data_IF_295480294663
#
_entry.id   IF_295480294663
#
_cell.length_a   1.000
_cell.length_b   1.000
_cell.length_c   1.000
_cell.angle_alpha   90.00
_cell.angle_beta   90.00
_cell.angle_gamma   90.00
#
_symmetry.space_group_name_H-M   'P 1'
#
loop_
_entity.id
_entity.type
_entity.pdbx_description
1 polymer ?
#
# COMPACT_ATOMS: atom_id res chain seq x y z
N UNK A 1 -17.90 -33.61 10.24
CA UNK A 1 -17.46 -32.29 11.54
C UNK A 1 -17.47 -30.88 10.96
N UNK A 2 -17.59 -29.88 11.87
CA UNK A 2 -18.10 -28.59 11.05
C UNK A 2 -16.62 -27.65 11.18
N UNK A 3 -17.06 -26.99 9.86
CA UNK A 3 -15.43 -26.39 9.74
C UNK A 3 -15.53 -25.47 10.51
N UNK A 4 -14.61 -24.67 11.08
CA UNK A 4 -13.98 -24.20 11.95
C UNK A 4 -13.81 -22.48 11.03
N UNK A 5 -14.68 -21.52 11.38
CA UNK A 5 -13.88 -20.29 10.45
C UNK A 5 -13.13 -19.52 11.82
N UNK A 6 -11.87 -18.91 10.70
CA UNK A 6 -11.29 -17.37 12.22
C UNK A 6 -11.31 -16.58 11.27
N UNK A 7 -11.93 -14.95 11.91
CA UNK A 7 -11.46 -13.83 11.41
C UNK A 7 -10.40 -13.49 11.37
N UNK A 8 -9.68 -12.87 10.72
CA UNK A 8 -7.93 -12.15 10.62
C UNK A 8 -8.55 -10.90 9.85
N UNK A 9 -8.57 -9.87 11.26
CA UNK A 9 -8.74 -8.23 11.26
C UNK A 9 -7.58 -7.71 10.41
N UNK A 10 -7.38 -7.00 9.29
CA UNK A 10 -6.68 -6.34 8.95
C UNK A 10 -6.80 -4.57 8.09
N UNK A 11 -5.42 -4.16 7.71
CA UNK A 11 -6.17 -3.17 7.20
C UNK A 11 -4.57 -2.59 5.91
N UNK A 12 -5.29 -2.07 5.56
CA UNK A 12 -4.76 -1.42 3.79
C UNK A 12 -4.59 -0.12 3.71
N UNK A 13 -3.75 0.27 3.01
CA UNK A 13 -3.51 1.97 2.42
C UNK A 13 -2.86 2.45 3.20
N UNK A 14 -1.33 2.51 4.12
CA UNK A 14 -0.99 2.61 5.21
C UNK A 14 0.50 3.49 4.37
N UNK A 15 0.85 4.32 5.12
CA UNK A 15 1.79 4.91 4.97
C UNK A 15 3.02 5.16 5.77
N UNK A 16 4.29 4.78 5.45
CA UNK A 16 5.44 5.19 6.66
C UNK A 16 5.93 6.22 6.77
N UNK A 17 7.21 7.11 7.14
CA UNK A 17 7.76 7.83 7.00
C UNK A 17 8.58 7.82 5.39
N UNK A 18 8.59 6.36 5.18
CA UNK A 18 9.79 6.70 3.56
C UNK A 18 8.73 7.47 2.46
N UNK A 19 7.38 8.22 3.17
CA UNK A 19 6.50 8.62 2.11
C UNK A 19 5.83 9.89 2.98
N UNK A 20 4.81 10.10 3.20
CA UNK A 20 3.91 11.04 3.98
C UNK A 20 3.63 10.71 5.35
N UNK A 21 3.85 9.22 5.56
CA UNK A 21 3.28 8.87 7.09
C UNK A 21 4.53 9.43 8.15
N UNK A 22 4.11 9.76 9.34
CA UNK A 22 4.58 10.16 10.61
C UNK A 22 6.01 8.96 11.44
N UNK A 23 5.16 7.30 10.90
CA UNK A 23 5.78 6.30 11.90
C UNK A 23 6.29 5.47 10.72
N UNK A 24 7.42 4.72 11.95
CA UNK A 24 7.74 3.76 11.04
C UNK A 24 7.68 2.40 11.12
N UNK A 25 7.39 1.58 10.88
CA UNK A 25 7.21 0.20 10.98
C UNK A 25 6.96 -0.78 11.93
N UNK A 26 7.95 0.05 13.05
CA UNK A 26 7.78 -0.82 14.38
C UNK A 26 6.47 -0.05 15.62
N UNK A 27 6.60 1.30 14.93
CA UNK A 27 5.20 2.13 15.73
C UNK A 27 4.20 1.93 15.03
N UNK A 28 4.14 1.67 13.88
CA UNK A 28 2.79 1.35 13.05
C UNK A 28 2.24 0.07 13.39
N UNK A 29 3.01 -1.15 13.14
CA UNK A 29 2.42 -2.10 13.89
C UNK A 29 2.53 -2.48 15.49
N UNK A 30 2.93 -1.42 16.57
CA UNK A 30 2.63 -1.26 17.80
C UNK A 30 0.84 -0.69 17.87
N UNK A 31 0.72 0.01 16.90
CA UNK A 31 -0.97 0.81 16.85
C UNK A 31 -1.69 -0.47 16.36
N UNK A 32 -1.07 -1.11 15.04
CA UNK A 32 -1.80 -2.02 14.89
C UNK A 32 -2.12 -3.15 15.73
N UNK A 33 -1.62 -3.86 16.42
CA UNK A 33 -1.80 -4.94 17.47
C UNK A 33 -2.47 -4.06 18.51
N UNK A 34 -2.62 -3.06 18.79
CA UNK A 34 -2.99 -2.69 20.20
C UNK A 34 -5.22 -2.08 19.40
N UNK A 35 -5.30 -2.09 18.34
CA UNK A 35 -6.37 -1.66 17.49
C UNK A 35 -7.22 -3.42 17.43
N UNK A 36 -6.06 -4.33 17.39
CA UNK A 36 -6.58 -6.00 17.24
C UNK A 36 -6.51 -6.51 15.73
N UNK A 37 -5.68 -5.57 15.22
CA UNK A 37 -5.40 -6.31 14.03
C UNK A 37 -4.46 -7.28 14.01
N UNK A 38 -4.74 -8.40 12.81
CA UNK A 38 -3.67 -9.22 12.41
C UNK A 38 -2.74 -9.17 11.71
N UNK A 39 -3.03 -8.44 10.15
CA UNK A 39 -1.89 -7.75 9.60
C UNK A 39 -2.49 -6.32 8.98
N UNK A 40 -1.51 -5.91 7.82
CA UNK A 40 -1.29 -4.59 7.47
C UNK A 40 -0.81 -4.65 6.31
N UNK A 41 -1.07 -3.85 5.23
CA UNK A 41 -0.07 -3.90 4.21
C UNK A 41 0.20 -2.03 4.28
N UNK A 42 1.08 -1.94 4.08
CA UNK A 42 2.20 -0.47 3.76
C UNK A 42 1.90 -0.82 2.21
N UNK A 43 1.52 0.63 1.95
CA UNK A 43 1.63 0.91 0.63
C UNK A 43 2.52 2.66 0.16
N UNK A 44 3.46 2.91 0.64
CA UNK A 44 4.34 4.04 0.81
C UNK A 44 4.34 5.11 -0.75
N UNK A 45 4.18 5.94 -0.97
CA UNK A 45 3.99 6.45 -2.43
C UNK A 45 5.36 6.44 -3.04
N UNK A 46 5.23 5.55 -3.91
CA UNK A 46 6.32 5.41 -4.84
C UNK A 46 7.60 4.39 -4.44
N UNK A 47 7.54 4.12 -3.37
CA UNK A 47 8.45 3.33 -2.32
C UNK A 47 8.17 2.04 -1.97
N UNK A 48 8.81 0.90 -2.09
CA UNK A 48 8.75 -0.15 -1.98
C UNK A 48 9.84 -0.92 -1.05
N UNK A 49 10.56 -0.24 -0.06
CA UNK A 49 11.61 -0.01 0.73
C UNK A 49 11.51 -0.61 1.68
N UNK A 50 10.03 -0.90 2.31
CA UNK A 50 9.38 -1.87 3.65
C UNK A 50 10.15 -3.37 3.63
N UNK A 51 10.77 -3.88 4.58
CA UNK A 51 10.64 -5.74 4.88
C UNK A 51 9.51 -6.17 5.43
N UNK A 52 8.98 -7.31 4.29
CA UNK A 52 7.87 -7.53 4.90
C UNK A 52 8.06 -8.68 6.10
N UNK A 53 7.20 -9.25 7.29
CA UNK A 53 7.68 -10.25 8.47
C UNK A 53 6.92 -9.82 9.21
N UNK A 54 6.89 -10.56 10.31
CA UNK A 54 6.05 -10.16 11.75
C UNK A 54 6.61 -9.09 12.46
N UNK A 55 5.78 -8.05 12.78
CA UNK A 55 6.49 -6.71 13.84
C UNK A 55 5.43 -6.86 14.93
N UNK A 56 5.97 -7.19 16.15
CA UNK A 56 4.81 -6.70 17.13
C UNK A 56 3.61 -7.67 17.07
N UNK A 57 3.75 -9.00 16.41
CA UNK A 57 2.78 -10.25 16.05
C UNK A 57 2.09 -9.54 15.05
N UNK A 58 2.17 -9.15 14.69
CA UNK A 58 1.37 -8.55 13.31
C UNK A 58 2.20 -8.46 11.89
N UNK A 59 1.23 -9.03 10.89
CA UNK A 59 1.90 -9.49 9.26
C UNK A 59 1.99 -8.47 8.88
N UNK A 60 2.80 -7.88 8.51
CA UNK A 60 3.42 -7.01 7.92
C UNK A 60 3.49 -7.36 5.93
N UNK A 61 3.03 -6.97 5.30
CA UNK A 61 2.80 -7.07 3.53
C UNK A 61 3.24 -5.53 3.13
N UNK A 62 3.74 -5.23 2.29
CA UNK A 62 4.41 -4.27 1.30
C UNK A 62 3.50 -4.07 -0.01
N UNK A 63 3.58 -3.23 -0.47
CA UNK A 63 2.53 -2.83 -1.48
C UNK A 63 3.02 -1.42 -1.99
N UNK A 64 2.45 -1.13 -2.52
CA UNK A 64 2.91 0.19 -3.31
C UNK A 64 1.89 1.33 -4.01
N UNK A 65 1.68 2.61 -3.42
CA UNK A 65 1.08 3.50 -3.87
C UNK A 65 1.38 4.41 -4.82
N UNK A 66 1.45 3.72 -6.31
CA UNK A 66 1.57 4.37 -7.24
C UNK A 66 1.09 5.49 -7.73
N UNK A 67 1.95 6.64 -7.49
CA UNK A 67 1.58 8.07 -7.71
C UNK A 67 2.05 9.38 -8.36
N UNK A 68 1.52 8.78 -9.43
CA UNK A 68 1.62 9.93 -11.05
C UNK A 68 1.65 11.43 -10.20
N UNK A 69 1.98 12.37 -11.07
CA UNK A 69 1.80 13.51 -10.29
C UNK A 69 0.39 14.33 -10.99
N UNK A 70 0.05 13.94 -12.23
CA UNK A 70 -1.27 14.27 -12.81
C UNK A 70 -2.47 13.66 -12.73
N UNK A 71 -2.35 12.34 -12.88
CA UNK A 71 -3.37 10.96 -12.91
C UNK A 71 -3.56 10.46 -11.12
N UNK A 72 -4.80 9.29 -11.34
CA UNK A 72 -5.18 9.17 -10.10
C UNK A 72 -4.39 7.89 -9.38
N UNK A 73 -4.12 7.99 -8.21
CA UNK A 73 -2.89 6.80 -7.58
C UNK A 73 -3.88 5.56 -7.95
N UNK A 74 -2.32 4.94 -7.61
CA UNK A 74 -3.40 3.17 -7.90
C UNK A 74 -2.46 2.70 -6.88
N UNK A 75 -2.87 1.19 -5.85
CA UNK A 75 -2.34 0.43 -4.97
C UNK A 75 -2.59 -0.49 -5.75
N UNK A 76 -1.10 -1.05 -5.95
CA UNK A 76 -0.46 -2.36 -6.66
C UNK A 76 0.20 -3.03 -5.38
N UNK A 77 -0.41 -4.38 -5.85
CA UNK A 77 -0.22 -5.30 -4.28
C UNK A 77 0.20 -6.15 -5.13
N UNK A 78 1.04 -7.33 -4.87
CA UNK A 78 1.67 -8.53 -5.32
C UNK A 78 3.01 -8.42 -6.20
N UNK A 79 3.16 -6.85 -6.07
CA UNK A 79 4.33 -7.05 -7.05
C UNK A 79 5.67 -7.33 -6.24
N UNK A 80 7.00 -7.32 -6.94
CA UNK A 80 8.33 -7.87 -6.75
C UNK A 80 9.26 -6.54 -6.30
N UNK A 81 8.93 -6.24 -7.19
CA UNK A 81 9.75 -4.32 -7.68
C UNK A 81 9.01 -3.22 -7.45
N UNK A 82 9.85 -2.36 -7.26
CA UNK A 82 9.01 -1.17 -7.17
C UNK A 82 8.05 -0.56 -8.96
N UNK A 83 7.80 -0.40 -8.93
CA UNK A 83 6.73 0.35 -10.13
C UNK A 83 6.61 1.86 -9.80
N UNK A 84 7.59 2.54 -11.63
CA UNK A 84 7.37 4.06 -11.45
C UNK A 84 6.43 4.26 -11.77
N UNK A 85 6.05 5.46 -11.51
CA UNK A 85 5.00 6.12 -11.97
C UNK A 85 5.16 6.74 -13.15
N UNK A 86 3.88 6.90 -13.54
CA UNK A 86 4.24 7.38 -15.59
C UNK A 86 2.29 8.11 -15.45
N UNK A 87 2.43 9.11 -16.32
CA UNK A 87 1.15 9.92 -16.78
C UNK A 87 0.23 8.58 -17.37
N UNK A 88 0.87 8.05 -18.00
CA UNK A 88 0.02 6.81 -18.28
C UNK A 88 -0.56 5.89 -17.50
N UNK A 89 -1.48 5.74 -17.33
CA UNK A 89 -2.02 4.27 -16.35
C UNK A 89 -1.86 3.56 -16.82
N UNK A 90 -2.26 2.96 -18.05
CA UNK A 90 -2.57 1.77 -18.66
C UNK A 90 -0.79 1.53 -18.51
N UNK A 91 0.12 2.08 -18.80
CA UNK A 91 1.64 1.22 -18.43
C UNK A 91 2.04 1.06 -17.30
N UNK A 92 1.61 1.58 -15.75
CA UNK A 92 2.15 1.30 -14.56
C UNK A 92 0.99 -0.31 -14.38
N UNK A 93 -0.11 -0.09 -15.02
CA UNK A 93 -1.27 -1.22 -14.62
C UNK A 93 -0.96 -2.58 -15.21
N UNK A 94 -0.18 -2.35 -16.50
CA UNK A 94 0.59 -3.43 -17.32
C UNK A 94 1.48 -4.03 -16.75
N UNK A 95 2.60 -3.08 -16.11
CA UNK A 95 3.75 -3.46 -15.30
C UNK A 95 3.37 -4.60 -14.22
N UNK A 96 2.48 -3.80 -13.29
CA UNK A 96 1.14 -4.87 -12.08
C UNK A 96 1.23 -5.70 -12.63
N UNK A 97 0.70 -6.31 -13.93
CA UNK A 97 0.32 -7.65 -14.23
C UNK A 97 1.54 -8.28 -14.49
N UNK A 98 2.45 -7.62 -15.30
CA UNK A 98 3.61 -7.84 -15.77
C UNK A 98 4.14 -9.10 -14.59
N UNK A 99 4.45 -8.54 -13.43
CA UNK A 99 4.84 -8.97 -12.11
C UNK A 99 3.79 -9.62 -11.38
N UNK A 100 3.13 -10.13 -11.91
CA UNK A 100 2.09 -11.15 -11.15
C UNK A 100 1.26 -10.60 -10.08
N UNK A 101 1.38 -9.42 -10.27
CA UNK A 101 0.78 -8.32 -9.15
C UNK A 101 -0.87 -8.11 -9.38
N UNK A 102 -2.07 -7.08 -8.60
CA UNK A 102 -3.26 -7.00 -8.77
C UNK A 102 -2.79 -5.35 -8.39
N UNK A 103 -4.18 -4.84 -8.43
CA UNK A 103 -4.57 -3.47 -7.75
C UNK A 103 -5.76 -3.23 -7.88
N UNK A 104 -5.95 -1.88 -7.24
CA UNK A 104 -6.97 -0.66 -7.85
C UNK A 104 -6.76 0.68 -7.54
N UNK A 105 -7.47 1.60 -7.99
CA UNK A 105 -7.38 2.53 -7.91
C UNK A 105 -7.50 3.43 -6.24
N UNK A 106 -6.69 3.69 -5.87
CA UNK A 106 -6.88 4.78 -4.65
C UNK A 106 -7.83 6.04 -5.00
N UNK A 107 -8.71 6.03 -3.98
CA UNK A 107 -9.23 7.78 -3.77
C UNK A 107 -10.27 8.32 -4.57
N UNK A 108 -10.75 7.52 -5.87
CA UNK A 108 -11.13 7.83 -7.02
C UNK A 108 -11.63 9.04 -7.08
N UNK A 109 -12.38 9.40 -5.98
CA UNK A 109 -13.31 10.54 -5.58
C UNK A 109 -12.42 11.79 -4.87
N UNK A 110 -11.41 11.90 -5.01
CA UNK A 110 -10.76 12.87 -4.67
C UNK A 110 -10.43 13.95 -6.11
N UNK A 111 -11.25 15.12 -5.96
CA UNK A 111 -11.66 15.94 -6.39
C UNK A 111 -10.09 16.67 -6.97
N UNK A 112 -10.33 17.22 -8.31
CA UNK A 112 -8.93 18.03 -8.94
C UNK A 112 -7.97 18.59 -8.56
N UNK A 113 -8.45 19.29 -7.33
CA UNK A 113 -7.22 19.93 -6.37
C UNK A 113 -6.43 19.21 -6.37
N UNK A 114 -5.28 17.75 -6.66
CA UNK A 114 -3.97 17.43 -6.41
C UNK A 114 -3.58 17.44 -7.40
N UNK A 115 -3.60 18.03 -9.15
CA UNK A 115 -3.39 18.17 -10.13
C UNK A 115 -1.86 19.34 -9.52
N UNK A 116 -1.81 20.18 -8.49
CA UNK A 116 -1.04 21.15 -8.40
C UNK A 116 -0.38 20.28 -6.72
N UNK A 117 -0.37 19.31 -6.43
CA UNK A 117 0.33 18.54 -5.47
C UNK A 117 1.45 18.05 -5.61
N UNK A 118 2.96 17.85 -5.98
CA UNK A 118 3.61 17.06 -5.84
C UNK A 118 3.63 16.14 -4.80
N UNK A 119 3.31 15.18 -4.70
CA UNK A 119 3.52 14.47 -3.75
C UNK A 119 5.05 14.03 -3.69
N UNK A 120 5.91 13.49 -2.38
CA UNK A 120 7.18 13.49 -2.59
C UNK A 120 6.96 11.82 -2.97
#
# INVERSE_FOLDING_TARGET
MAKQFFNYLGAIHIHTKLSDGTGDINSISKAAKKAGLNWIIITDHNNFDIEEGFYNGVCVIKGEEISPCTSNHYIALGIKNLINPSDDTQKFVDEVRAQGGFGFAAHPDESDNRKNKAHP
#
